data_IF_449122499169
#
_entry.id   IF_449122499169
#
_cell.length_a   1.000
_cell.length_b   1.000
_cell.length_c   1.000
_cell.angle_alpha   90.00
_cell.angle_beta   90.00
_cell.angle_gamma   90.00
#
_symmetry.space_group_name_H-M   'P 1'
#
loop_
_entity.id
_entity.type
_entity.pdbx_description
1 polymer ?
#
# COMPACT_ATOMS: atom_id res chain seq x y z
N UNK A 1 -3.89 -24.14 -2.67
CA UNK A 1 -3.93 -23.30 -2.72
C UNK A 1 -4.73 -23.49 -4.32
N UNK A 2 -5.94 -22.75 -4.48
CA UNK A 2 -6.36 -22.86 -6.54
C UNK A 2 -5.20 -22.20 -7.11
N UNK A 3 -4.67 -22.91 -8.15
CA UNK A 3 -3.98 -22.00 -9.41
C UNK A 3 -4.68 -21.65 -10.36
N UNK A 4 -4.47 -20.32 -10.88
CA UNK A 4 -4.47 -19.51 -11.80
C UNK A 4 -3.70 -19.20 -13.23
N UNK A 5 -3.97 -19.46 -14.51
CA UNK A 5 -2.97 -18.75 -15.42
C UNK A 5 -3.39 -17.25 -16.06
N UNK A 6 -2.69 -16.47 -16.11
CA UNK A 6 -3.11 -15.12 -16.44
C UNK A 6 -2.37 -15.10 -17.66
N UNK A 7 -3.11 -14.47 -18.94
CA UNK A 7 -2.30 -14.12 -20.02
C UNK A 7 -1.19 -12.87 -19.85
N UNK A 8 0.03 -12.64 -20.25
CA UNK A 8 0.37 -11.26 -20.74
C UNK A 8 1.41 -11.29 -21.30
N UNK A 9 1.58 -10.33 -21.93
CA UNK A 9 2.73 -10.04 -22.93
C UNK A 9 4.03 -10.87 -23.03
N UNK A 10 4.60 -11.22 -23.42
CA UNK A 10 5.95 -12.01 -24.16
C UNK A 10 6.86 -11.08 -23.27
N UNK A 11 6.82 -9.61 -23.75
CA UNK A 11 7.68 -8.97 -22.74
C UNK A 11 7.80 -8.46 -21.76
N UNK A 12 6.61 -8.56 -20.89
CA UNK A 12 6.22 -8.62 -19.48
C UNK A 12 6.94 -10.45 -18.95
N UNK A 13 6.32 -11.25 -19.44
CA UNK A 13 7.00 -12.29 -19.23
C UNK A 13 8.41 -12.67 -18.77
N UNK A 14 9.15 -12.14 -19.69
CA UNK A 14 10.95 -12.05 -19.95
C UNK A 14 11.25 -10.63 -18.62
N UNK A 15 10.48 -10.08 -18.32
CA UNK A 15 11.02 -9.13 -17.46
C UNK A 15 10.64 -10.05 -15.91
N UNK A 16 9.34 -10.26 -15.99
CA UNK A 16 9.50 -10.84 -14.42
C UNK A 16 10.11 -12.04 -14.60
N UNK A 17 11.23 -12.86 -15.55
CA UNK A 17 11.65 -14.16 -15.35
C UNK A 17 12.97 -13.27 -14.79
N UNK A 18 13.52 -12.39 -15.46
CA UNK A 18 15.15 -11.75 -15.19
C UNK A 18 15.08 -11.13 -13.61
N UNK A 19 13.90 -10.18 -13.45
CA UNK A 19 13.62 -9.89 -11.86
C UNK A 19 13.30 -11.60 -10.77
N UNK A 20 12.81 -12.29 -11.20
CA UNK A 20 12.76 -13.88 -10.59
C UNK A 20 14.31 -14.74 -10.69
N UNK A 21 15.04 -14.29 -11.68
CA UNK A 21 16.67 -14.63 -11.90
C UNK A 21 17.22 -13.71 -11.02
N UNK A 22 17.57 -12.99 -10.83
CA UNK A 22 18.26 -11.47 -9.94
C UNK A 22 17.48 -11.70 -8.62
N UNK A 23 16.25 -11.93 -8.25
CA UNK A 23 15.88 -11.59 -7.23
C UNK A 23 16.23 -13.74 -5.82
N UNK A 24 16.23 -14.53 -6.88
CA UNK A 24 16.48 -15.90 -6.59
C UNK A 24 15.45 -16.16 -5.93
N UNK A 25 14.25 -16.16 -6.27
CA UNK A 25 12.61 -16.43 -6.53
C UNK A 25 11.95 -17.32 -7.44
N UNK A 26 10.92 -17.56 -7.36
CA UNK A 26 10.11 -18.18 -8.15
C UNK A 26 9.21 -17.55 -8.69
N UNK A 27 9.57 -17.16 -10.01
CA UNK A 27 8.25 -16.13 -10.69
C UNK A 27 6.82 -15.87 -10.05
N UNK A 28 6.19 -16.93 -9.91
CA UNK A 28 4.78 -16.89 -9.27
C UNK A 28 5.25 -15.71 -7.70
N UNK A 29 6.21 -16.23 -6.94
CA UNK A 29 6.38 -15.20 -5.90
C UNK A 29 6.59 -13.86 -6.13
N UNK A 30 7.55 -13.85 -7.29
CA UNK A 30 7.67 -12.56 -7.47
C UNK A 30 6.38 -12.02 -8.07
N UNK A 31 5.71 -12.54 -8.77
CA UNK A 31 4.54 -11.66 -9.67
C UNK A 31 3.38 -11.44 -8.49
N UNK A 32 3.22 -12.26 -7.16
CA UNK A 32 2.34 -12.08 -6.40
C UNK A 32 2.74 -10.67 -5.43
N UNK A 33 4.25 -10.41 -5.28
CA UNK A 33 5.27 -9.40 -4.66
C UNK A 33 4.69 -8.02 -5.56
N UNK A 34 4.64 -8.15 -6.74
CA UNK A 34 4.42 -7.02 -7.70
C UNK A 34 3.04 -6.65 -7.55
N UNK A 35 2.30 -7.97 -7.47
CA UNK A 35 0.64 -7.22 -7.53
C UNK A 35 0.61 -6.38 -5.86
N UNK A 36 0.58 -6.76 -5.02
CA UNK A 36 0.81 -6.55 -4.01
C UNK A 36 1.39 -5.33 -3.77
N UNK A 37 2.13 -4.96 -4.31
CA UNK A 37 3.21 -3.45 -4.09
C UNK A 37 2.29 -2.32 -5.41
N UNK A 38 1.94 -2.83 -6.36
CA UNK A 38 0.95 -2.00 -7.36
C UNK A 38 -0.25 -2.08 -6.35
N UNK A 39 -1.11 -2.70 -5.87
CA UNK A 39 -2.23 -2.60 -5.11
C UNK A 39 -1.78 -1.53 -3.73
N UNK A 40 -0.63 -1.75 -3.08
CA UNK A 40 -0.60 -0.87 -1.75
C UNK A 40 -0.77 0.98 -2.57
N UNK A 41 0.19 0.65 -3.57
CA UNK A 41 0.66 2.32 -4.25
C UNK A 41 -0.49 2.67 -4.68
N UNK A 42 -1.77 1.55 -5.39
CA UNK A 42 -2.99 2.62 -6.09
C UNK A 42 -3.81 2.39 -4.43
N UNK A 43 -3.68 2.08 -3.50
CA UNK A 43 -4.60 2.53 -2.48
C UNK A 43 -4.09 3.44 -1.56
N UNK A 44 -2.80 3.83 -1.40
CA UNK A 44 -1.99 5.06 -1.03
C UNK A 44 -2.20 6.37 -1.71
N UNK A 45 -2.18 6.82 -3.15
CA UNK A 45 -2.40 7.49 -4.24
C UNK A 45 -3.91 7.46 -4.23
N UNK A 46 -5.08 6.78 -4.12
CA UNK A 46 -6.93 6.82 -3.63
C UNK A 46 -6.99 7.85 -2.52
N UNK A 47 -6.07 7.25 -1.24
CA UNK A 47 -5.98 8.23 0.09
C UNK A 47 -5.35 9.58 0.02
N UNK A 48 -3.96 9.29 -0.57
CA UNK A 48 -3.75 10.93 -0.64
C UNK A 48 -4.66 12.04 -1.32
N UNK A 49 -5.28 11.52 -2.11
CA UNK A 49 -6.10 12.13 -3.07
C UNK A 49 -7.39 12.43 -1.98
N UNK A 50 -8.11 11.50 -1.39
CA UNK A 50 -9.03 11.70 0.00
C UNK A 50 -8.81 12.91 0.65
N UNK A 51 -7.63 12.56 1.36
CA UNK A 51 -7.05 13.50 1.67
C UNK A 51 -6.70 15.14 1.48
N UNK A 52 -6.66 15.00 0.73
CA UNK A 52 -5.57 16.17 -0.50
C UNK A 52 -7.63 17.05 -0.87
N UNK A 53 -9.22 16.29 -0.36
CA UNK A 53 -10.04 16.82 -1.00
C UNK A 53 -10.49 17.18 0.58
N UNK A 54 -10.06 16.40 1.64
CA UNK A 54 -10.79 16.55 2.85
C UNK A 54 -9.73 18.12 3.15
N UNK A 55 -8.61 17.81 3.25
CA UNK A 55 -7.89 19.53 3.11
C UNK A 55 -8.40 20.71 3.06
N UNK A 56 -8.95 20.87 1.20
CA UNK A 56 -9.26 21.82 0.74
C UNK A 56 -11.54 22.20 1.67
N UNK A 57 -11.71 21.58 2.39
CA UNK A 57 -12.48 21.75 3.02
C UNK A 57 -12.08 21.57 4.55
N UNK A 58 -11.57 22.83 4.73
CA UNK A 58 -11.51 23.90 5.92
C UNK A 58 -11.81 23.02 7.18
N UNK A 59 -13.46 22.99 7.70
CA UNK A 59 -14.27 22.66 9.26
C UNK A 59 -14.04 21.52 8.95
N UNK A 60 -14.02 20.07 8.25
CA UNK A 60 -13.93 19.18 8.20
C UNK A 60 -12.47 18.89 8.49
N UNK A 61 -11.21 19.31 7.94
CA UNK A 61 -9.70 19.30 8.13
C UNK A 61 -9.59 19.65 9.63
N UNK A 62 -10.54 20.86 10.41
CA UNK A 62 -9.94 21.29 11.25
C UNK A 62 -10.16 19.91 12.62
N UNK A 63 -11.44 19.56 12.14
CA UNK A 63 -12.23 18.48 13.33
C UNK A 63 -11.42 17.10 13.05
N UNK A 64 -10.97 17.03 11.98
CA UNK A 64 -9.24 15.97 11.63
C UNK A 64 -8.26 16.15 12.59
N UNK A 65 -7.55 17.40 12.53
CA UNK A 65 -6.73 18.30 13.17
C UNK A 65 -7.21 17.96 15.16
N UNK A 66 -8.17 18.67 15.08
CA UNK A 66 -8.77 18.45 16.58
C UNK A 66 -8.14 16.63 17.40
N UNK A 67 -9.26 15.73 16.28
CA UNK A 67 -8.90 14.45 16.79
C UNK A 67 -7.73 14.24 16.94
N UNK A 68 -6.62 14.55 15.82
CA UNK A 68 -5.37 14.04 15.89
C UNK A 68 -4.65 14.19 17.02
N UNK A 69 -4.42 15.21 17.13
CA UNK A 69 -4.46 16.25 18.59
C UNK A 69 -4.90 15.37 19.87
N UNK A 70 -6.12 15.11 20.27
CA UNK A 70 -6.56 14.38 20.82
C UNK A 70 -6.31 12.80 21.32
N UNK A 71 -5.43 12.12 20.36
CA UNK A 71 -4.99 10.90 19.72
C UNK A 71 -3.78 11.04 20.29
N UNK A 72 -2.70 12.03 19.74
CA UNK A 72 -1.47 12.01 20.23
C UNK A 72 -0.83 12.61 21.82
N UNK A 73 -2.48 13.64 22.27
CA UNK A 73 -2.34 13.65 23.56
C UNK A 73 -2.90 12.62 24.78
N UNK A 74 -3.42 11.15 23.82
CA UNK A 74 -2.76 10.03 24.65
C UNK A 74 -1.67 9.29 24.20
N UNK A 75 -0.88 9.61 25.86
CA UNK A 75 0.26 9.05 25.89
C UNK A 75 0.02 7.45 25.39
N UNK A 76 0.82 6.26 25.16
CA UNK A 76 0.49 5.44 25.04
C UNK A 76 0.67 4.80 26.51
N UNK A 77 -0.27 4.27 27.38
CA UNK A 77 -0.16 3.67 29.16
C UNK A 77 0.61 2.57 28.63
N UNK A 78 2.03 2.67 28.54
CA UNK A 78 3.14 1.80 28.08
C UNK A 78 4.33 1.21 29.30
N UNK A 79 3.64 1.73 30.35
CA UNK A 79 4.54 1.64 31.42
C UNK A 79 4.38 0.48 32.67
N UNK A 80 5.24 -0.66 32.51
CA UNK A 80 5.38 -1.44 34.19
C UNK A 80 4.00 -2.32 34.34
N UNK A 81 3.38 -3.52 33.74
CA UNK A 81 4.17 -4.93 35.05
C UNK A 81 4.91 -6.05 34.53
#
# INVERSE_FOLDING_TARGET
MATATVRISESARQALREIARHDKKPMQTVLEQAIEFYHRKCFLEDLASDFAVLRENGPEWQAELEERSAWDAVQPDGGDK
#
